data_IF_304241658528
#
_entry.id   IF_304241658528
#
_cell.length_a   1.000
_cell.length_b   1.000
_cell.length_c   1.000
_cell.angle_alpha   90.00
_cell.angle_beta   90.00
_cell.angle_gamma   90.00
#
_symmetry.space_group_name_H-M   'P 1'
#
loop_
_entity.id
_entity.type
_entity.pdbx_description
1 polymer ?
#
# COMPACT_ATOMS: atom_id res chain seq x y z
N UNK A 1 -3.70 2.02 10.70
CA UNK A 1 -3.65 1.53 12.08
C UNK A 1 -1.95 1.36 12.42
N UNK A 2 -1.23 0.59 11.90
CA UNK A 2 0.05 -0.21 12.67
C UNK A 2 1.17 0.79 11.68
N UNK A 3 0.79 1.46 10.77
CA UNK A 3 2.01 2.90 10.57
C UNK A 3 2.20 3.71 12.13
N UNK A 4 1.10 4.24 12.61
CA UNK A 4 1.25 5.37 13.34
C UNK A 4 1.76 4.32 14.44
N UNK A 5 1.53 3.31 14.97
CA UNK A 5 2.17 2.19 15.90
C UNK A 5 3.58 2.17 15.69
N UNK A 6 3.81 2.15 14.88
CA UNK A 6 5.65 2.17 14.32
C UNK A 6 6.08 3.33 14.35
N UNK A 7 5.62 4.31 14.44
CA UNK A 7 6.12 5.59 13.98
C UNK A 7 6.29 5.97 15.45
N UNK A 8 5.00 5.82 16.51
CA UNK A 8 5.03 6.22 17.57
C UNK A 8 6.54 5.65 18.26
N UNK A 9 6.11 4.14 18.02
CA UNK A 9 7.33 3.10 18.79
C UNK A 9 8.79 3.14 18.45
N UNK A 10 8.54 3.25 17.40
CA UNK A 10 10.03 3.94 16.82
C UNK A 10 10.89 4.79 17.04
N UNK A 11 9.79 6.17 17.26
CA UNK A 11 10.58 7.46 18.00
C UNK A 11 10.38 7.17 19.23
N UNK A 12 10.21 6.88 20.19
CA UNK A 12 9.97 6.38 21.57
C UNK A 12 11.60 5.77 21.60
N UNK A 13 11.59 4.66 21.07
CA UNK A 13 13.18 4.08 21.12
C UNK A 13 14.11 4.92 20.67
N UNK A 14 14.14 5.50 19.61
CA UNK A 14 15.13 6.33 19.50
C UNK A 14 15.33 7.54 20.87
N UNK A 15 14.22 8.79 21.39
CA UNK A 15 14.74 9.17 22.10
C UNK A 15 15.05 8.21 23.28
N UNK A 16 14.35 7.70 23.87
CA UNK A 16 15.24 6.48 25.05
C UNK A 16 16.44 6.11 24.54
N UNK A 17 16.63 5.70 23.67
CA UNK A 17 18.42 5.43 23.57
C UNK A 17 19.18 6.75 23.60
N UNK A 18 18.88 7.74 23.42
CA UNK A 18 19.70 8.40 23.68
C UNK A 18 20.25 8.88 25.33
N UNK A 19 19.38 8.60 26.24
CA UNK A 19 19.59 8.79 27.52
C UNK A 19 20.30 8.61 28.00
N UNK A 20 21.49 6.90 27.93
CA UNK A 20 22.47 6.93 28.60
C UNK A 20 23.43 7.79 27.66
N UNK A 21 23.39 8.63 26.79
CA UNK A 21 24.42 9.02 26.42
C UNK A 21 24.90 10.76 26.76
N UNK A 22 23.88 10.50 27.55
CA UNK A 22 23.83 12.14 28.41
C UNK A 22 24.83 12.11 29.44
N UNK A 23 25.23 10.81 30.15
CA UNK A 23 26.08 10.61 31.37
C UNK A 23 27.19 9.71 30.74
N UNK A 24 27.02 8.70 29.60
CA UNK A 24 28.46 7.75 29.17
C UNK A 24 28.38 7.93 27.67
N UNK A 25 29.16 7.42 27.22
CA UNK A 25 29.67 7.20 25.66
C UNK A 25 28.44 6.46 25.27
N UNK A 26 27.66 6.86 24.16
CA UNK A 26 26.74 5.75 23.83
C UNK A 26 27.43 4.54 23.04
N UNK A 27 28.00 4.70 22.06
CA UNK A 27 28.82 3.64 21.85
C UNK A 27 29.07 2.70 22.71
N UNK A 28 29.34 2.80 24.06
CA UNK A 28 29.98 1.92 25.34
C UNK A 28 28.55 1.34 25.62
N UNK A 29 27.37 1.89 25.59
CA UNK A 29 26.09 1.15 25.95
C UNK A 29 25.42 0.21 25.03
N UNK A 30 25.53 -0.70 24.89
CA UNK A 30 24.76 -1.88 23.82
C UNK A 30 23.64 -2.27 23.77
N UNK A 31 22.88 -1.73 25.44
CA UNK A 31 21.66 -1.36 25.11
C UNK A 31 20.96 -0.43 24.64
N UNK A 32 20.99 0.45 24.63
CA UNK A 32 20.89 1.88 23.83
C UNK A 32 21.16 1.75 22.61
N UNK A 33 22.15 1.16 22.15
CA UNK A 33 22.72 0.66 20.74
C UNK A 33 22.14 0.16 19.86
N UNK A 34 21.13 -1.24 20.78
CA UNK A 34 19.94 -2.25 20.50
C UNK A 34 18.77 -1.41 20.38
N UNK A 35 18.20 -0.74 21.07
CA UNK A 35 16.77 0.17 21.20
C UNK A 35 17.04 0.96 19.93
N UNK A 36 17.92 1.78 19.75
CA UNK A 36 18.45 2.37 18.72
C UNK A 36 18.15 2.11 17.26
N UNK A 37 18.97 0.72 17.05
CA UNK A 37 18.55 -0.06 15.89
C UNK A 37 17.10 -0.60 15.87
N UNK A 38 16.54 -1.25 16.70
CA UNK A 38 15.29 -1.53 16.92
C UNK A 38 14.07 -0.80 16.52
N UNK A 39 14.47 0.66 16.95
CA UNK A 39 13.72 1.86 17.09
C UNK A 39 13.99 2.64 15.58
N UNK A 40 14.61 2.50 14.36
CA UNK A 40 15.37 2.35 13.17
C UNK A 40 14.35 1.49 12.53
N UNK A 41 14.66 0.55 12.69
CA UNK A 41 14.07 -1.20 11.96
C UNK A 41 12.30 -0.25 11.80
N UNK A 42 11.29 0.12 13.13
CA UNK A 42 10.24 0.00 13.16
C UNK A 42 10.06 1.32 12.43
N UNK A 43 11.09 2.66 12.18
CA UNK A 43 10.58 3.38 11.53
C UNK A 43 10.54 3.06 9.53
N UNK A 44 11.29 2.26 9.43
CA UNK A 44 11.62 1.78 7.94
C UNK A 44 10.52 0.93 7.80
N UNK A 45 10.22 -0.04 8.77
CA UNK A 45 8.79 -0.76 8.48
C UNK A 45 7.27 0.17 8.17
N UNK A 46 7.13 1.11 9.26
CA UNK A 46 6.54 2.60 8.94
C UNK A 46 6.48 2.76 7.53
N UNK A 47 7.19 3.31 7.45
CA UNK A 47 7.75 3.85 6.04
C UNK A 47 7.28 2.99 4.79
N UNK A 48 7.27 1.75 4.61
CA UNK A 48 7.31 1.00 3.65
C UNK A 48 5.74 -0.16 3.99
N UNK A 49 5.26 0.49 4.48
CA UNK A 49 3.67 -0.49 4.21
C UNK A 49 2.91 -0.45 3.40
N UNK A 50 2.93 -1.33 2.13
CA UNK A 50 2.24 -1.41 0.96
C UNK A 50 0.87 -1.62 1.26
N UNK A 51 -0.07 -1.22 0.26
CA UNK A 51 -1.30 -2.06 0.54
C UNK A 51 -1.29 -3.86 -0.06
N UNK A 52 -1.29 -4.36 0.69
CA UNK A 52 -1.25 -5.62 0.12
C UNK A 52 -2.56 -6.48 0.61
N UNK A 53 -2.57 -7.53 0.21
CA UNK A 53 -4.13 -8.60 0.00
C UNK A 53 -4.16 -9.19 1.29
N UNK A 54 -5.61 -9.33 1.72
CA UNK A 54 -5.96 -9.52 2.99
C UNK A 54 -5.00 -10.63 3.92
N UNK A 55 -4.84 -11.87 3.65
CA UNK A 55 -4.38 -12.86 3.68
C UNK A 55 -2.66 -12.28 4.18
N UNK A 56 -1.90 -11.01 3.57
CA UNK A 56 -0.63 -10.86 3.70
C UNK A 56 -0.76 -9.93 4.92
N UNK A 57 -2.04 -9.15 4.76
CA UNK A 57 -2.25 -8.43 6.47
C UNK A 57 -2.00 -8.67 7.62
N UNK A 58 -2.59 -10.07 7.47
CA UNK A 58 -2.15 -10.54 8.78
C UNK A 58 -1.06 -11.28 9.41
N UNK A 59 0.03 -12.05 8.18
CA UNK A 59 1.33 -12.10 8.69
C UNK A 59 1.85 -10.81 8.96
N UNK A 60 1.49 -9.54 8.09
CA UNK A 60 2.32 -8.61 8.24
C UNK A 60 1.98 -7.86 9.82
N UNK A 61 0.83 -8.01 9.93
CA UNK A 61 0.45 -7.30 11.46
C UNK A 61 1.15 -8.74 12.60
N UNK A 62 1.26 -9.54 12.92
CA UNK A 62 1.46 -10.24 13.51
C UNK A 62 3.13 -10.11 13.77
N UNK A 63 4.04 -9.38 12.50
CA UNK A 63 5.05 -9.19 12.13
C UNK A 63 5.37 -7.66 12.88
N UNK A 64 4.55 -6.85 13.04
CA UNK A 64 4.49 -5.64 13.54
C UNK A 64 4.44 -5.90 14.68
N UNK A 65 3.53 -6.83 15.26
CA UNK A 65 3.38 -6.49 16.88
C UNK A 65 4.23 -7.41 17.39
N UNK A 66 4.97 -7.98 17.08
CA UNK A 66 6.29 -8.74 17.38
C UNK A 66 7.58 -7.84 17.25
N UNK A 67 7.47 -6.84 16.45
CA UNK A 67 8.58 -5.76 16.47
C UNK A 67 8.61 -4.84 16.78
N UNK A 68 6.97 -4.25 17.29
CA UNK A 68 6.62 -3.37 18.57
C UNK A 68 6.97 -3.77 19.83
N UNK A 69 6.78 -4.98 20.02
CA UNK A 69 6.96 -5.84 21.27
C UNK A 69 8.57 -5.85 21.43
N UNK A 70 9.25 -6.13 20.61
CA UNK A 70 10.48 -6.18 20.67
C UNK A 70 11.33 -5.21 21.56
N UNK A 71 10.76 -3.97 21.03
CA UNK A 71 11.04 -2.51 21.47
C UNK A 71 10.88 -1.91 22.70
N UNK A 72 9.37 -2.69 23.11
CA UNK A 72 8.82 -2.30 24.67
C UNK A 72 10.02 -3.36 25.54
N UNK A 73 10.41 -4.14 24.81
CA UNK A 73 10.83 -5.36 25.75
C UNK A 73 12.27 -4.54 26.23
N UNK A 74 13.13 -4.18 24.79
CA UNK A 74 14.22 -3.65 25.08
C UNK A 74 14.32 -2.49 25.96
N UNK A 75 13.46 -1.51 25.53
CA UNK A 75 13.31 -0.36 26.46
C UNK A 75 13.30 -0.43 27.74
N UNK A 76 12.55 -1.46 28.11
CA UNK A 76 12.44 -2.12 29.61
C UNK A 76 13.57 -2.53 30.27
N UNK A 77 14.57 -3.25 29.63
CA UNK A 77 15.85 -3.99 29.46
C UNK A 77 16.52 -2.92 29.83
N UNK A 78 16.29 -1.58 29.25
CA UNK A 78 17.74 -0.43 29.43
C UNK A 78 17.10 0.61 30.76
N UNK A 79 15.83 0.80 30.96
CA UNK A 79 15.46 1.07 32.15
C UNK A 79 15.54 0.44 33.29
N UNK A 80 15.78 -0.98 33.44
CA UNK A 80 15.93 -2.12 34.34
C UNK A 80 16.37 -3.14 34.27
N UNK A 81 18.03 -2.60 34.25
CA UNK A 81 18.60 -3.96 33.09
C UNK A 81 18.37 -5.32 34.58
N UNK A 82 18.06 -6.11 33.54
CA UNK A 82 18.04 -7.99 34.21
C UNK A 82 18.87 -8.55 34.46
N UNK A 83 19.15 -9.73 35.31
CA UNK A 83 20.58 -10.46 35.63
C UNK A 83 20.59 -11.11 34.82
N UNK A 84 21.99 -11.53 34.17
CA UNK A 84 22.46 -12.42 33.63
C UNK A 84 21.79 -13.85 33.39
N UNK A 85 21.00 -14.62 32.68
CA UNK A 85 20.60 -15.44 33.04
C UNK A 85 21.58 -16.75 32.09
N UNK A 86 22.40 -18.14 32.62
CA UNK A 86 22.66 -18.42 32.93
C UNK A 86 24.38 -17.64 32.36
N UNK A 87 24.79 -16.51 32.83
CA UNK A 87 26.11 -16.16 32.60
C UNK A 87 26.07 -15.20 31.56
N UNK A 88 25.07 -15.08 30.75
CA UNK A 88 24.86 -14.55 29.44
C UNK A 88 23.58 -13.22 29.40
N UNK A 89 24.34 -12.08 28.72
CA UNK A 89 23.05 -10.94 29.10
C UNK A 89 21.93 -11.09 28.69
N UNK A 90 20.54 -11.12 29.54
CA UNK A 90 19.18 -11.18 28.96
C UNK A 90 19.26 -10.79 27.40
N UNK A 91 19.42 -9.92 26.56
CA UNK A 91 19.07 -9.36 25.65
C UNK A 91 19.38 -10.12 24.41
N UNK A 92 19.91 -11.50 24.09
CA UNK A 92 19.31 -12.61 23.08
C UNK A 92 18.81 -12.76 23.01
N UNK A 93 17.93 -12.60 23.73
CA UNK A 93 15.89 -13.50 23.25
C UNK A 93 15.19 -12.23 22.61
N UNK A 94 15.13 -10.77 22.87
CA UNK A 94 14.64 -10.21 21.99
C UNK A 94 15.48 -9.90 20.99
N UNK A 95 16.78 -9.79 20.72
CA UNK A 95 17.51 -9.97 19.46
C UNK A 95 17.09 -10.61 18.73
N UNK A 96 17.37 -12.15 19.36
CA UNK A 96 16.46 -13.49 18.41
C UNK A 96 15.35 -13.08 17.61
N UNK A 97 14.09 -12.39 18.57
CA UNK A 97 13.31 -12.16 17.97
C UNK A 97 12.82 -11.14 16.91
N UNK A 98 13.92 -9.97 16.81
CA UNK A 98 13.84 -9.40 16.12
C UNK A 98 14.52 -9.43 14.70
N UNK A 99 15.09 -10.46 14.88
CA UNK A 99 16.00 -11.27 13.54
C UNK A 99 14.88 -12.21 12.95
N UNK A 100 14.26 -12.71 13.82
CA UNK A 100 13.62 -13.69 13.28
C UNK A 100 11.72 -12.37 12.51
N UNK A 101 11.61 -11.67 13.33
CA UNK A 101 10.08 -10.65 12.96
C UNK A 101 11.03 -10.15 11.75
N UNK A 102 12.08 -9.75 11.56
CA UNK A 102 12.60 -8.83 9.97
C UNK A 102 12.63 -9.86 9.55
N UNK A 103 12.96 -11.14 9.19
CA UNK A 103 13.55 -12.85 8.02
C UNK A 103 12.17 -12.84 7.53
N UNK A 104 11.11 -13.10 8.80
CA UNK A 104 9.74 -13.00 8.13
C UNK A 104 8.84 -12.26 7.41
N UNK A 105 9.21 -10.67 7.84
CA UNK A 105 9.03 -9.40 7.00
C UNK A 105 9.80 -9.52 5.78
N UNK A 106 10.84 -9.83 5.23
CA UNK A 106 11.33 -10.35 4.60
C UNK A 106 11.02 -11.03 3.24
N UNK A 107 10.80 -12.30 4.37
CA UNK A 107 10.56 -13.40 3.52
C UNK A 107 8.90 -13.27 2.64
N UNK A 108 7.91 -12.44 3.66
CA UNK A 108 7.16 -11.77 2.63
C UNK A 108 6.68 -11.02 1.88
N UNK A 109 8.10 -9.88 1.78
CA UNK A 109 8.50 -9.22 1.12
C UNK A 109 9.08 -10.09 -0.51
N UNK A 110 10.38 -10.86 -0.41
CA UNK A 110 10.69 -11.12 -1.50
C UNK A 110 9.59 -12.62 -2.34
N UNK A 111 8.80 -12.83 -1.43
CA UNK A 111 7.79 -13.83 -1.78
C UNK A 111 6.39 -12.95 -2.41
N UNK A 112 6.68 -11.75 -2.39
CA UNK A 112 5.58 -10.97 -2.76
C UNK A 112 6.72 -10.50 -4.49
N UNK A 113 6.51 -11.93 -5.19
CA UNK A 113 7.06 -11.61 -6.74
C UNK A 113 5.96 -10.29 -7.07
N UNK A 114 6.57 -9.56 -7.69
CA UNK A 114 5.68 -8.66 -8.41
C UNK A 114 5.08 -9.69 -9.74
N UNK A 115 3.94 -10.25 -9.02
CA UNK A 115 3.24 -11.05 -9.96
C UNK A 115 3.22 -10.65 -11.23
N UNK A 116 4.31 -10.75 -11.81
CA UNK A 116 4.69 -10.49 -13.61
C UNK A 116 3.54 -10.55 -13.91
N UNK A 117 2.99 -8.75 -13.67
CA UNK A 117 1.70 -8.32 -14.05
C UNK A 117 1.10 -9.62 -14.68
N UNK A 118 -0.17 -10.44 -14.23
CA UNK A 118 -0.90 -10.63 -15.14
C UNK A 118 -1.61 -9.90 -15.84
N UNK A 119 -0.86 -9.81 -17.26
CA UNK A 119 -1.18 -10.69 -18.24
C UNK A 119 -2.25 -11.85 -17.51
N UNK A 120 -3.23 -11.27 -17.24
CA UNK A 120 -4.79 -11.96 -17.76
C UNK A 120 -3.88 -11.45 -19.23
N UNK A 121 -3.60 -12.58 -19.51
CA UNK A 121 -3.66 -12.97 -21.34
C UNK A 121 -4.48 -12.33 -21.41
N UNK A 122 -4.45 -10.98 -22.38
CA UNK A 122 -5.74 -10.45 -22.54
C UNK A 122 -6.61 -11.29 -23.02
N UNK A 123 -7.85 -11.33 -22.12
CA UNK A 123 -8.90 -12.38 -22.35
C UNK A 123 -9.24 -11.60 -23.57
N UNK A 124 -9.12 -12.48 -24.71
CA UNK A 124 -10.01 -12.30 -25.82
C UNK A 124 -11.50 -12.48 -25.13
N UNK A 125 -11.88 -11.18 -25.12
CA UNK A 125 -13.24 -11.20 -24.23
C UNK A 125 -14.04 -12.52 -25.38
N UNK A 126 -14.12 -14.17 -24.88
CA UNK A 126 -15.35 -14.56 -25.35
C UNK A 126 -16.35 -14.16 -25.60
N UNK A 127 -16.68 -13.85 -27.12
CA UNK A 127 -17.55 -12.95 -27.41
C UNK A 127 -19.26 -13.11 -27.05
N UNK A 128 -19.55 -13.37 -25.28
CA UNK A 128 -20.47 -14.16 -24.69
C UNK A 128 -19.95 -13.51 -23.09
N UNK A 129 -19.48 -12.17 -22.33
CA UNK A 129 -19.95 -11.79 -21.54
C UNK A 129 -21.08 -10.95 -21.80
N UNK A 130 -22.43 -11.28 -20.19
CA UNK A 130 -23.65 -10.55 -20.53
C UNK A 130 -23.88 -9.32 -20.89
N UNK A 131 -24.61 -9.13 -21.85
CA UNK A 131 -24.54 -7.97 -22.15
C UNK A 131 -25.56 -6.68 -21.46
N UNK A 132 -25.11 -6.70 -20.36
CA UNK A 132 -25.83 -6.46 -18.84
C UNK A 132 -25.23 -4.93 -18.15
N UNK A 133 -26.21 -3.82 -18.61
CA UNK A 133 -25.65 -2.31 -18.59
C UNK A 133 -24.50 -1.28 -19.13
N UNK A 134 -24.61 -1.65 -19.96
CA UNK A 134 -23.65 -0.60 -21.00
C UNK A 134 -24.42 0.47 -21.75
N UNK A 135 -23.92 1.76 -20.88
CA UNK A 135 -25.00 3.13 -21.49
C UNK A 135 -24.34 3.61 -22.49
N UNK A 136 -25.00 4.28 -23.21
CA UNK A 136 -24.61 5.79 -24.53
C UNK A 136 -24.73 6.89 -23.79
N UNK A 137 -24.04 7.67 -24.61
CA UNK A 137 -23.66 9.28 -24.16
C UNK A 137 -23.21 9.59 -25.02
N UNK A 138 -22.56 11.00 -24.89
CA UNK A 138 -22.11 12.20 -25.89
C UNK A 138 -21.09 12.89 -24.96
N UNK A 139 -20.00 12.43 -25.25
CA UNK A 139 -18.51 13.45 -24.68
C UNK A 139 -19.30 14.63 -24.68
N UNK A 140 -19.10 15.48 -23.80
CA UNK A 140 -19.35 16.75 -23.25
C UNK A 140 -18.39 17.85 -23.36
N UNK A 141 -16.97 17.20 -22.74
CA UNK A 141 -15.60 17.70 -23.44
C UNK A 141 -14.21 16.95 -22.73
N UNK A 142 -13.61 16.98 -23.44
CA UNK A 142 -12.28 15.78 -22.60
C UNK A 142 -11.04 16.91 -22.82
N UNK A 143 -10.25 17.01 -21.87
CA UNK A 143 -9.14 17.60 -22.11
C UNK A 143 -8.11 16.51 -21.93
N UNK A 144 -7.31 16.89 -23.43
CA UNK A 144 -6.22 15.83 -23.57
C UNK A 144 -5.05 16.12 -23.01
N UNK A 145 -4.36 16.99 -22.79
CA UNK A 145 -3.35 17.31 -21.91
C UNK A 145 -3.66 17.23 -20.42
N UNK A 146 -4.79 17.01 -19.72
CA UNK A 146 -4.85 16.47 -18.43
C UNK A 146 -5.58 15.32 -18.41
N UNK A 147 -6.09 14.19 -19.38
CA UNK A 147 -6.48 12.98 -19.56
C UNK A 147 -7.51 12.94 -19.15
N UNK A 148 -8.54 13.72 -19.14
CA UNK A 148 -10.01 13.51 -17.99
C UNK A 148 -10.91 14.27 -18.79
N UNK A 149 -12.24 14.03 -18.62
CA UNK A 149 -13.87 14.82 -19.53
C UNK A 149 -14.51 14.03 -18.17
N UNK A 150 -16.04 14.56 -19.11
CA UNK A 150 -17.35 14.21 -18.61
C UNK A 150 -17.90 13.73 -20.19
N UNK A 151 -19.09 12.78 -19.72
CA UNK A 151 -19.90 12.65 -20.64
C UNK A 151 -21.15 12.22 -20.09
N UNK A 152 -21.84 13.28 -21.16
CA UNK A 152 -23.68 13.39 -20.53
C UNK A 152 -24.32 12.13 -21.13
N UNK A 153 -24.67 11.55 -20.45
CA UNK A 153 -25.76 9.97 -20.28
C UNK A 153 -26.80 10.61 -20.88
N UNK A 154 -27.13 9.41 -21.51
CA UNK A 154 -28.53 9.74 -22.25
C UNK A 154 -29.78 9.85 -21.15
N UNK A 155 -29.63 8.76 -20.15
CA UNK A 155 -30.27 8.96 -18.77
C UNK A 155 -30.35 10.53 -18.17
N UNK A 156 -29.27 11.70 -18.76
CA UNK A 156 -29.40 12.72 -18.38
C UNK A 156 -27.98 13.41 -17.38
N UNK A 157 -27.89 12.30 -16.86
CA UNK A 157 -26.48 12.84 -15.84
C UNK A 157 -24.96 12.99 -16.29
N UNK A 158 -24.34 13.75 -16.35
CA UNK A 158 -23.04 13.90 -16.61
C UNK A 158 -21.89 12.99 -15.62
N UNK A 159 -21.58 12.40 -16.35
CA UNK A 159 -20.28 11.05 -15.91
C UNK A 159 -18.84 11.34 -16.06
N UNK A 160 -18.01 11.08 -15.26
CA UNK A 160 -16.78 11.45 -15.37
C UNK A 160 -15.87 10.53 -15.99
N UNK A 161 -15.12 10.69 -16.87
CA UNK A 161 -14.15 9.96 -17.50
C UNK A 161 -12.60 10.51 -17.41
N UNK A 162 -11.48 9.24 -17.28
CA UNK A 162 -10.45 9.51 -17.41
C UNK A 162 -10.08 8.65 -18.83
N UNK A 163 -8.87 8.97 -19.28
CA UNK A 163 -8.26 8.72 -20.05
C UNK A 163 -7.51 6.74 -20.01
N UNK A 164 -7.73 6.51 -18.81
CA UNK A 164 -7.77 4.49 -18.58
C UNK A 164 -8.69 4.08 -18.63
N UNK A 165 -9.66 4.56 -18.85
CA UNK A 165 -11.29 4.02 -19.34
C UNK A 165 -11.66 3.99 -20.73
N UNK A 166 -10.47 4.33 -21.85
CA UNK A 166 -10.88 4.36 -23.01
C UNK A 166 -9.89 3.31 -23.24
N UNK A 167 -10.94 2.58 -24.21
CA UNK A 167 -10.31 1.13 -24.87
C UNK A 167 -9.79 1.36 -26.19
N UNK A 168 -8.67 0.95 -26.51
CA UNK A 168 -8.33 1.60 -27.67
C UNK A 168 -6.47 1.43 -27.31
N UNK A 169 -5.56 1.44 -28.32
CA UNK A 169 -3.92 0.80 -28.69
C UNK A 169 -3.83 2.73 -29.74
N UNK A 170 -2.64 3.00 -28.37
CA UNK A 170 -2.13 4.55 -28.98
C UNK A 170 -2.61 5.76 -27.94
N UNK A 171 -3.01 6.74 -28.29
CA UNK A 171 -3.74 8.10 -28.23
C UNK A 171 -5.16 7.57 -27.64
N UNK A 172 -6.07 7.97 -26.80
CA UNK A 172 -6.59 7.46 -25.87
C UNK A 172 -7.32 8.65 -25.84
N UNK A 173 -8.26 9.32 -26.45
CA UNK A 173 -8.56 10.33 -26.72
C UNK A 173 -10.01 10.82 -27.15
N UNK A 174 -10.64 11.55 -26.40
CA UNK A 174 -12.31 11.53 -26.80
C UNK A 174 -12.26 13.00 -27.40
N UNK A 175 -13.44 13.22 -28.11
CA UNK A 175 -13.73 14.01 -29.28
C UNK A 175 -14.70 14.70 -28.71
N UNK A 176 -15.33 16.42 -28.40
CA UNK A 176 -16.26 16.40 -27.84
C UNK A 176 -17.20 16.42 -29.06
N UNK A 177 -18.58 16.16 -28.43
CA UNK A 177 -19.86 15.41 -29.23
C UNK A 177 -19.72 14.27 -30.10
N UNK A 178 -18.76 13.46 -29.60
CA UNK A 178 -18.14 12.19 -29.74
C UNK A 178 -19.54 11.25 -28.99
N UNK A 179 -20.41 10.32 -29.77
CA UNK A 179 -20.99 9.26 -29.71
C UNK A 179 -19.91 7.94 -28.43
N UNK A 180 -20.41 7.50 -27.23
CA UNK A 180 -19.75 6.96 -26.57
C UNK A 180 -20.86 5.92 -25.94
N UNK A 181 -19.89 4.39 -26.13
CA UNK A 181 -20.74 3.61 -25.13
C UNK A 181 -19.86 3.18 -23.88
N UNK A 182 -20.67 3.26 -22.61
CA UNK A 182 -19.27 2.68 -21.48
C UNK A 182 -20.19 1.98 -20.10
N UNK A 183 -19.40 1.84 -19.39
CA UNK A 183 -20.28 0.92 -18.09
C UNK A 183 -20.27 2.01 -17.27
N UNK A 184 -21.12 2.17 -16.34
CA UNK A 184 -21.13 3.06 -15.38
C UNK A 184 -20.57 2.15 -13.77
N UNK A 185 -19.93 2.61 -13.06
CA UNK A 185 -19.24 2.66 -11.63
C UNK A 185 -19.17 3.49 -11.10
N UNK A 186 -19.61 3.19 -9.21
CA UNK A 186 -19.56 3.50 -8.70
C UNK A 186 -17.75 3.66 -7.62
N UNK A 187 -17.46 5.18 -7.28
CA UNK A 187 -16.27 4.98 -6.98
C UNK A 187 -16.24 6.20 -5.83
N UNK A 188 -15.31 6.56 -5.29
CA UNK A 188 -15.02 7.25 -4.02
C UNK A 188 -15.10 8.61 -4.36
N UNK A 189 -15.02 8.70 -5.83
CA UNK A 189 -15.57 10.54 -5.84
C UNK A 189 -16.74 10.94 -6.96
N UNK A 190 -17.89 9.43 -6.77
CA UNK A 190 -18.89 9.46 -7.57
C UNK A 190 -18.95 8.66 -8.29
N UNK A 191 -20.21 8.79 -9.75
CA UNK A 191 -20.10 7.67 -10.99
C UNK A 191 -18.84 8.18 -11.55
N UNK A 192 -18.50 7.29 -12.16
CA UNK A 192 -17.32 7.36 -13.53
C UNK A 192 -17.64 6.13 -14.14
N UNK A 193 -17.26 6.91 -15.67
CA UNK A 193 -17.41 5.70 -16.56
C UNK A 193 -16.34 4.78 -16.84
N UNK A 194 -16.33 3.80 -17.29
CA UNK A 194 -15.33 2.65 -17.46
C UNK A 194 -15.46 2.09 -18.77
N UNK A 195 -15.06 1.00 -19.39
CA UNK A 195 -14.76 0.36 -21.01
C UNK A 195 -15.48 1.46 -21.39
N UNK A 196 -14.61 2.74 -22.17
CA UNK A 196 -15.62 3.88 -23.46
C UNK A 196 -14.90 3.45 -24.47
N UNK A 197 -16.12 3.24 -25.41
CA UNK A 197 -15.20 2.93 -26.61
C UNK A 197 -16.10 3.70 -27.63
N UNK A 198 -15.67 3.94 -28.55
CA UNK A 198 -16.71 4.77 -29.66
C UNK A 198 -18.12 4.19 -30.15
N UNK A 199 -19.32 4.65 -29.74
CA UNK A 199 -20.38 4.12 -30.01
C UNK A 199 -20.87 3.52 -32.19
N UNK A 200 -20.30 2.49 -32.24
CA UNK A 200 -21.18 2.13 -33.72
C UNK A 200 -21.82 3.13 -34.35
N UNK A 201 -21.78 3.68 -35.63
CA UNK A 201 -23.11 4.77 -36.06
C UNK A 201 -24.34 3.73 -36.22
N UNK A 202 -25.37 4.71 -35.50
CA UNK A 202 -26.60 3.58 -36.12
C UNK A 202 -26.56 3.29 -37.54
N UNK A 203 -26.31 2.27 -37.68
CA UNK A 203 -27.16 1.97 -39.33
C UNK A 203 -28.64 2.36 -39.21
N UNK A 204 -28.91 3.14 -40.07
CA UNK A 204 -30.33 3.81 -40.01
C UNK A 204 -30.77 3.29 -41.95
#
# INVERSE_FOLDING_TARGET
>A
MFKIAHLVTGFAALLLSAVPGISTSFLTTPDAVYLALTGLINLLVAAQQPSLPAARQQLLGLSSALLILAAVVQALILLAPLPSIGGQPAIWLPLLTVVVAVALSLAAQLNAQPRAREQQPFAQPSSSAPQEDRETGTVKWFNTSKGFGFISRDSGEDIFVHFRAIRGEGHRVLIEGQRVEFSVMQRDKGLQAEDVIAAAPSRR
#
